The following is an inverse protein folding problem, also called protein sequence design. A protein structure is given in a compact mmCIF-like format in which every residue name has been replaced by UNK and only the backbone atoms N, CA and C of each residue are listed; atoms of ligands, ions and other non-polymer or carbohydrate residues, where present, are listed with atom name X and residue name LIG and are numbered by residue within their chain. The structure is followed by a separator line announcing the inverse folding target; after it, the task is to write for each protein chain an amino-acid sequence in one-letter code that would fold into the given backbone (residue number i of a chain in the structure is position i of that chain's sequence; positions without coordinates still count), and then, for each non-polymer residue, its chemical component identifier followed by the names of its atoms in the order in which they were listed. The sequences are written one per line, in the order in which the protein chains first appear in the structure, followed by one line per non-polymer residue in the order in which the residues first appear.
data_IF_620413794695
#
_entry.id   IF_620413794695
#
_cell.length_a   1.000
_cell.length_b   1.000
_cell.length_c   1.000
_cell.angle_alpha   90.00
_cell.angle_beta   90.00
_cell.angle_gamma   90.00
#
_symmetry.space_group_name_H-M   'P 1'
#
loop_
_entity.id
_entity.type
_entity.pdbx_description
1 polymer ?
#
# COMPACT_ATOMS: atom_id res chain seq x y z
N UNK A 1 13.54 13.78 17.54
CA UNK A 1 12.78 12.33 18.14
C UNK A 1 11.63 12.14 17.18
N UNK A 2 12.18 11.23 15.67
CA UNK A 2 10.86 11.18 15.16
C UNK A 2 11.22 10.24 13.81
N UNK A 3 12.48 9.52 13.44
CA UNK A 3 12.87 8.23 12.92
C UNK A 3 12.12 7.39 13.45
N UNK A 4 12.47 6.66 14.60
CA UNK A 4 12.15 5.44 15.31
C UNK A 4 10.85 5.18 15.58
N UNK A 5 9.90 6.19 15.57
CA UNK A 5 8.85 6.39 16.17
C UNK A 5 7.72 6.09 14.61
N UNK A 6 8.45 6.46 13.41
CA UNK A 6 7.31 6.11 12.24
C UNK A 6 7.60 5.05 11.55
N UNK A 7 8.80 4.30 12.11
CA UNK A 7 9.06 3.18 11.51
C UNK A 7 8.34 1.92 12.55
N UNK A 8 8.16 2.64 14.06
CA UNK A 8 8.33 1.46 14.88
C UNK A 8 6.22 1.77 14.58
N UNK A 9 5.01 2.79 13.88
CA UNK A 9 3.88 2.86 13.79
C UNK A 9 3.79 2.31 12.44
N UNK A 10 4.84 2.06 11.81
CA UNK A 10 4.65 1.44 10.50
C UNK A 10 4.61 -0.25 10.67
N UNK A 11 5.79 -0.33 11.66
CA UNK A 11 5.50 -2.08 12.10
C UNK A 11 4.36 -2.38 13.06
N UNK A 12 4.05 -1.36 13.84
CA UNK A 12 2.58 -1.60 14.07
C UNK A 12 2.02 -1.69 13.84
N UNK A 13 1.47 -1.13 12.42
CA UNK A 13 0.24 -1.29 11.47
C UNK A 13 0.85 -2.52 10.98
N UNK A 14 1.61 -3.11 10.37
CA UNK A 14 2.02 -4.27 9.51
C UNK A 14 1.48 -5.12 10.62
N UNK A 15 2.13 -5.36 11.40
CA UNK A 15 2.37 -6.67 12.60
C UNK A 15 1.15 -6.56 13.34
N UNK A 16 0.20 -5.52 13.86
CA UNK A 16 -0.87 -5.73 14.40
C UNK A 16 -1.82 -6.17 13.66
N UNK A 17 -2.32 -5.76 12.44
CA UNK A 17 -2.92 -6.24 11.60
C UNK A 17 -3.32 -7.71 10.90
N UNK A 18 -2.04 -8.60 11.67
CA UNK A 18 -1.97 -9.62 10.99
C UNK A 18 -1.70 -10.09 9.44
N UNK A 19 -1.14 -8.76 8.90
CA UNK A 19 -1.41 -8.75 7.15
C UNK A 19 -0.23 -9.81 6.95
N UNK A 20 0.84 -10.53 7.60
CA UNK A 20 1.78 -11.50 7.70
C UNK A 20 1.19 -12.73 7.51
N UNK A 21 0.07 -13.05 8.20
CA UNK A 21 -0.78 -14.11 7.98
C UNK A 21 -1.54 -14.29 6.85
N UNK A 22 -2.33 -13.33 6.32
CA UNK A 22 -2.86 -13.35 4.97
C UNK A 22 -1.63 -13.22 3.83
N UNK A 23 -0.57 -12.49 4.08
CA UNK A 23 0.41 -12.48 2.63
C UNK A 23 1.47 -13.63 2.73
N UNK A 24 1.38 -14.49 4.06
CA UNK A 24 2.29 -15.93 4.05
C UNK A 24 3.95 -15.13 4.16
N UNK A 25 3.75 -14.69 5.38
CA UNK A 25 4.87 -14.02 5.75
C UNK A 25 6.18 -13.91 4.29
N UNK A 26 6.10 -12.53 3.59
CA UNK A 26 6.87 -12.11 2.66
C UNK A 26 7.98 -11.81 3.01
N UNK A 27 9.26 -11.73 2.35
CA UNK A 27 10.35 -11.47 2.57
C UNK A 27 10.51 -9.23 1.92
N UNK A 28 10.11 -8.83 2.78
CA UNK A 28 9.63 -7.38 2.02
C UNK A 28 11.26 -6.50 1.62
N UNK A 29 11.02 -5.53 0.36
CA UNK A 29 11.59 -5.18 0.24
C UNK A 29 11.31 -3.25 0.09
N UNK A 30 12.18 -2.55 0.67
CA UNK A 30 11.85 -0.96 0.74
C UNK A 30 11.74 0.15 -0.49
N UNK A 31 12.45 -0.72 -1.70
CA UNK A 31 12.00 0.01 -2.32
C UNK A 31 11.64 -0.70 -3.99
N UNK A 32 10.52 0.06 -4.38
CA UNK A 32 10.01 -0.56 -6.28
C UNK A 32 10.45 0.01 -6.70
N UNK A 33 11.15 -0.28 -8.17
CA UNK A 33 12.18 0.68 -9.35
C UNK A 33 12.58 1.38 -8.94
N UNK A 34 14.06 1.29 -8.51
CA UNK A 34 15.35 2.63 -8.26
C UNK A 34 15.42 2.96 -10.31
N UNK A 35 14.51 3.67 -11.00
CA UNK A 35 14.93 4.37 -11.75
C UNK A 35 15.75 5.57 -11.80
N UNK A 36 17.27 5.67 -12.36
CA UNK A 36 17.73 6.82 -12.62
C UNK A 36 17.22 8.04 -13.21
N UNK A 37 15.94 7.85 -14.16
CA UNK A 37 15.33 8.78 -14.80
C UNK A 37 13.99 9.32 -14.31
N UNK A 38 13.52 8.97 -13.22
CA UNK A 38 12.03 9.08 -12.22
C UNK A 38 12.59 8.73 -11.12
N UNK A 39 11.53 9.92 -10.32
CA UNK A 39 11.28 9.81 -8.76
C UNK A 39 11.13 8.48 -8.48
N UNK A 40 11.80 7.55 -7.42
CA UNK A 40 11.70 6.03 -7.12
C UNK A 40 10.26 6.11 -6.57
N UNK A 41 9.39 4.60 -7.09
CA UNK A 41 8.37 4.20 -5.84
C UNK A 41 8.57 3.73 -4.84
N UNK A 42 8.40 4.75 -3.66
CA UNK A 42 8.50 3.69 -2.62
C UNK A 42 6.81 3.86 -1.88
N UNK A 43 6.63 2.53 -2.00
CA UNK A 43 5.21 2.18 -0.97
C UNK A 43 5.89 1.96 0.56
N UNK A 44 5.03 2.05 1.43
CA UNK A 44 4.96 1.60 2.30
C UNK A 44 5.61 -0.14 2.51
N UNK A 45 5.12 -1.03 1.89
CA UNK A 45 5.61 -2.09 1.97
C UNK A 45 5.48 -3.20 0.65
N UNK A 46 6.10 -3.76 0.03
CA UNK A 46 5.99 -4.47 -1.09
C UNK A 46 6.85 -5.95 -1.12
N UNK A 47 5.81 -6.96 -1.67
CA UNK A 47 6.55 -8.18 -1.98
C UNK A 47 6.08 -9.10 -3.23
N UNK A 48 6.67 -10.18 -3.83
CA UNK A 48 6.26 -11.14 -4.76
C UNK A 48 5.74 -12.07 -4.46
N UNK A 49 3.97 -12.57 -4.77
CA UNK A 49 3.65 -13.80 -4.02
C UNK A 49 3.80 -14.65 -5.76
N UNK A 50 4.55 -15.65 -5.60
CA UNK A 50 4.92 -16.23 -7.24
C UNK A 50 5.17 -15.30 -8.52
N UNK A 51 4.17 -14.99 -9.36
CA UNK A 51 4.23 -13.48 -9.93
C UNK A 51 3.61 -12.57 -10.00
N UNK A 52 3.05 -12.58 -8.94
CA UNK A 52 1.88 -11.41 -8.81
C UNK A 52 2.72 -10.49 -7.49
N UNK A 53 2.82 -8.74 -7.68
CA UNK A 53 3.03 -8.04 -7.05
C UNK A 53 2.06 -7.52 -6.19
N UNK A 54 2.38 -7.45 -4.85
CA UNK A 54 1.69 -7.12 -3.77
C UNK A 54 2.08 -5.67 -3.57
N UNK A 55 1.07 -5.13 -3.34
CA UNK A 55 1.70 -3.09 -2.69
C UNK A 55 1.00 -2.61 -1.46
N UNK A 56 1.81 -2.15 -0.49
CA UNK A 56 1.20 -1.47 0.86
C UNK A 56 1.35 0.05 0.68
N UNK A 57 -0.11 0.64 1.20
CA UNK A 57 0.34 1.89 1.31
C UNK A 57 -0.31 2.16 2.53
N UNK A 58 0.43 3.50 3.50
CA UNK A 58 -0.52 3.67 4.48
C UNK A 58 -0.54 5.12 5.13
N UNK A 59 -2.11 5.50 4.68
CA UNK A 59 -2.07 6.73 4.57
C UNK A 59 -1.91 7.58 6.49
N UNK A 60 -0.76 8.06 6.77
CA UNK A 60 -0.96 9.09 7.66
C UNK A 60 -1.52 10.00 8.66
N UNK A 61 -2.63 10.53 7.79
CA UNK A 61 -2.86 12.14 7.57
C UNK A 61 -2.22 12.90 6.75
N UNK A 62 -0.77 12.69 6.75
CA UNK A 62 -0.16 13.86 6.61
C UNK A 62 -0.05 13.76 4.80
N UNK A 63 0.52 12.35 4.19
CA UNK A 63 1.14 11.94 3.12
C UNK A 63 -0.06 11.93 1.82
N UNK A 64 -1.18 12.73 1.98
CA UNK A 64 -2.31 12.30 1.41
C UNK A 64 -1.68 12.68 -0.55
N UNK A 65 -1.18 13.57 -0.70
CA UNK A 65 -0.73 13.82 -1.99
C UNK A 65 0.54 13.14 -2.26
N UNK A 66 0.88 12.65 -1.70
CA UNK A 66 2.24 11.66 -1.44
C UNK A 66 1.07 10.27 -2.56
N UNK A 67 0.63 9.73 -1.19
CA UNK A 67 -0.76 8.74 -1.68
C UNK A 67 -1.51 8.66 -2.63
N UNK A 68 -1.88 9.79 -3.32
CA UNK A 68 -2.39 10.02 -4.46
C UNK A 68 -1.52 9.73 -5.64
N UNK A 69 -0.68 10.22 -5.47
CA UNK A 69 0.48 10.13 -6.70
C UNK A 69 1.17 8.69 -7.11
N UNK A 70 1.41 8.08 -5.77
CA UNK A 70 1.73 6.28 -5.76
C UNK A 70 0.77 5.92 -6.26
N UNK A 71 -0.67 6.31 -6.04
CA UNK A 71 -1.98 5.37 -6.88
C UNK A 71 -2.33 5.88 -8.12
N UNK A 72 -1.76 6.55 -8.65
CA UNK A 72 -1.54 6.83 -10.43
C UNK A 72 -0.78 5.99 -10.59
N UNK A 73 0.39 5.98 -10.21
CA UNK A 73 1.58 5.16 -10.60
C UNK A 73 1.19 3.65 -10.53
N UNK A 74 0.50 3.30 -9.35
CA UNK A 74 0.05 1.90 -9.36
C UNK A 74 -1.10 1.44 -10.38
N UNK A 75 -1.91 2.49 -10.63
CA UNK A 75 -2.65 2.18 -12.09
C UNK A 75 -2.00 1.98 -13.36
N UNK A 76 -0.77 2.65 -13.49
CA UNK A 76 0.43 2.27 -14.41
C UNK A 76 0.29 1.02 -14.74
N UNK A 77 1.09 0.52 -13.21
CA UNK A 77 1.49 -0.89 -13.45
C UNK A 77 0.21 -1.40 -14.09
N UNK A 78 -0.68 -1.28 -13.40
CA UNK A 78 -1.97 -2.45 -13.64
C UNK A 78 -2.37 -2.74 -15.02
N UNK A 79 -2.15 -1.02 -15.70
CA UNK A 79 -2.30 -1.21 -17.27
C UNK A 79 -1.47 -2.17 -17.68
N UNK A 80 -0.41 -1.81 -17.55
CA UNK A 80 0.93 -2.32 -17.99
C UNK A 80 0.64 -3.88 -18.14
N UNK A 81 0.73 -4.40 -17.03
CA UNK A 81 0.19 -5.80 -16.27
C UNK A 81 -0.66 -6.13 -17.28
N UNK A 82 -2.10 -5.68 -17.70
CA UNK A 82 -3.28 -6.09 -17.93
C UNK A 82 -2.28 -6.08 -19.73
N UNK A 83 -1.66 -5.43 -20.39
CA UNK A 83 -1.36 -5.00 -21.35
C UNK A 83 -0.68 -6.17 -22.01
N UNK A 84 0.24 -6.66 -21.18
CA UNK A 84 1.56 -7.35 -21.40
C UNK A 84 0.60 -9.29 -20.78
N UNK A 85 -0.76 -9.05 -20.37
CA UNK A 85 -1.02 -10.53 -20.26
C UNK A 85 -0.29 -10.87 -18.80
N UNK A 86 0.26 -10.31 -18.06
CA UNK A 86 0.84 -10.61 -16.91
C UNK A 86 0.23 -10.56 -15.60
N UNK A 87 0.08 -11.56 -14.57
CA UNK A 87 -0.69 -10.80 -13.05
C UNK A 87 -0.30 -9.31 -12.56
N UNK A 88 -2.13 -9.06 -13.04
CA UNK A 88 -2.09 -7.78 -12.43
C UNK A 88 -1.61 -7.20 -10.83
N UNK A 89 -1.53 -6.11 -10.15
CA UNK A 89 -0.87 -6.00 -9.48
C UNK A 89 -1.92 -5.91 -8.34
N UNK A 90 -1.52 -6.19 -6.65
CA UNK A 90 -2.66 -6.08 -5.71
C UNK A 90 -1.80 -5.21 -4.84
N UNK A 91 -3.11 -3.86 -4.66
CA UNK A 91 -2.43 -2.62 -3.83
C UNK A 91 -3.94 -2.77 -2.65
N UNK A 92 -3.26 -2.41 -1.42
CA UNK A 92 -3.31 -2.70 -0.13
C UNK A 92 -3.30 -0.98 -0.09
N UNK A 93 -4.86 -0.09 0.53
CA UNK A 93 -4.71 0.83 0.91
C UNK A 93 -5.20 0.58 2.72
N UNK A 94 -4.29 1.29 3.05
CA UNK A 94 -4.53 1.48 4.63
C UNK A 94 -4.56 2.89 5.44
N UNK A 95 -5.80 3.37 6.00
CA UNK A 95 -6.58 4.35 6.32
C UNK A 95 -7.17 4.50 7.97
N UNK A 96 -6.96 4.89 9.22
CA UNK A 96 -7.89 5.10 9.99
C UNK A 96 -9.44 5.99 9.95
N UNK A 97 -8.89 6.75 8.42
CA UNK A 97 -10.10 7.81 8.76
C UNK A 97 -10.57 7.62 7.27
N UNK A 98 -12.17 7.12 7.39
CA UNK A 98 -12.81 6.35 6.37
C UNK A 98 -13.72 7.88 5.62
N UNK A 99 -13.00 8.30 5.54
CA UNK A 99 -13.28 9.60 5.02
C UNK A 99 -12.61 9.76 3.64
N UNK A 100 -10.88 9.54 4.16
CA UNK A 100 -10.18 9.23 3.20
C UNK A 100 -10.67 8.26 2.23
N UNK A 101 -11.19 7.22 2.58
CA UNK A 101 -11.47 5.95 1.61
C UNK A 101 -12.07 6.36 0.99
N UNK A 102 -13.44 7.20 1.18
CA UNK A 102 -13.86 7.90 0.00
C UNK A 102 -13.99 8.51 -1.50
N UNK A 103 -12.53 10.01 -0.30
CA UNK A 103 -12.09 10.92 -1.12
C UNK A 103 -10.94 10.01 -2.07
N UNK A 104 -10.47 8.54 -1.70
CA UNK A 104 -9.49 7.97 -2.49
C UNK A 104 -9.86 7.65 -3.98
N UNK A 105 -10.87 6.79 -3.46
CA UNK A 105 -12.32 6.27 -4.43
C UNK A 105 -12.58 7.18 -5.51
N UNK A 106 -13.12 8.22 -5.18
CA UNK A 106 -13.47 9.05 -6.16
C UNK A 106 -12.36 10.20 -6.62
N UNK A 107 -11.38 10.11 -6.19
CA UNK A 107 -10.14 10.55 -6.37
C UNK A 107 -9.47 9.84 -7.77
N UNK A 108 -9.42 8.46 -8.01
CA UNK A 108 -9.33 7.13 -8.61
C UNK A 108 -10.49 7.20 -9.55
N UNK A 109 -11.79 8.33 -9.33
CA UNK A 109 -13.11 7.30 -10.42
C UNK A 109 -13.63 6.23 -10.19
N UNK A 110 -13.92 5.96 -8.76
CA UNK A 110 -14.41 4.92 -8.33
C UNK A 110 -13.61 3.46 -7.96
N UNK A 111 -14.55 2.31 -7.62
CA UNK A 111 -13.81 1.54 -7.11
C UNK A 111 -12.88 0.80 -8.22
N UNK A 112 -11.84 0.47 -7.91
CA UNK A 112 -10.70 -0.35 -8.69
C UNK A 112 -10.92 -1.76 -8.34
N UNK A 113 -10.71 -2.64 -9.25
CA UNK A 113 -10.23 -4.03 -8.87
C UNK A 113 -9.27 -4.36 -7.88
N UNK A 114 -8.13 -4.00 -7.93
CA UNK A 114 -6.68 -4.18 -7.83
C UNK A 114 -6.34 -3.22 -7.10
N UNK A 115 -7.14 -2.64 -6.26
CA UNK A 115 -7.29 -1.69 -4.90
C UNK A 115 -8.01 -2.13 -3.37
N UNK A 116 -7.35 -2.91 -2.13
CA UNK A 116 -8.43 -3.03 -1.71
C UNK A 116 -7.82 -2.20 -0.25
N UNK A 117 -9.22 -1.67 -0.02
CA UNK A 117 -9.02 -0.18 0.83
C UNK A 117 -9.27 -1.00 2.54
N UNK A 118 -8.01 -0.93 3.16
CA UNK A 118 -8.83 -1.70 4.60
C UNK A 118 -8.96 -0.16 6.08
N UNK A 119 -10.17 -0.66 6.46
CA UNK A 119 -10.67 -0.30 7.39
C UNK A 119 -9.90 -0.61 9.26
N UNK A 120 -8.99 -1.32 9.32
CA UNK A 120 -8.80 -1.56 10.43
C UNK A 120 -7.65 -1.01 11.43
N UNK A 121 -7.92 -0.24 12.44
CA UNK A 121 -6.67 -0.62 13.53
C UNK A 121 -7.33 -1.19 14.84
N UNK A 122 -7.56 -2.40 15.36
CA UNK A 122 -8.59 -2.55 16.56
C UNK A 122 -7.35 -2.08 17.64
N UNK A 123 -7.37 -1.25 18.34
CA UNK A 123 -6.41 -1.08 19.70
C UNK A 123 -7.15 -2.29 20.18
N UNK A 124 -6.17 -3.80 20.10
CA UNK A 124 -6.73 -4.91 21.36
C UNK A 124 -5.56 -4.45 22.53
N UNK A 125 -6.23 -3.64 23.28
CA UNK A 125 -7.27 -4.98 24.06
C UNK A 125 -6.17 -5.16 24.87
N UNK A 126 -6.65 -5.23 26.16
CA UNK A 126 -5.59 -5.60 27.13
C UNK A 126 -6.57 -6.93 27.74
N UNK A 127 -5.26 -7.81 28.30
CA UNK A 127 -5.33 -9.51 28.18
C UNK A 127 -4.71 -8.84 29.41
#
# INVERSE_FOLDING_TARGET
MTILTELQDIYDVLYRNEIWEWCGYPEWNETLFSSRKREPLVPTAYWYQGRRLHVVEIDTGENLHATLCNMRRYEGLVKQAEKRSTPVPQVYYFTSDRLRLTWLEEALGGHKPWLRCMHHLRKGGNI
#
